data_IF_629840205128
#
_entry.id   IF_629840205128
#
_cell.length_a   1.000
_cell.length_b   1.000
_cell.length_c   1.000
_cell.angle_alpha   90.00
_cell.angle_beta   90.00
_cell.angle_gamma   90.00
#
_symmetry.space_group_name_H-M   'P 1'
#
loop_
_entity.id
_entity.type
_entity.pdbx_description
1 polymer ?
#
# COMPACT_ATOMS: atom_id res chain seq x y z
N UNK A 1 10.43 -13.61 5.42
CA UNK A 1 9.16 -13.70 6.44
C UNK A 1 7.45 -14.00 5.58
N UNK A 2 7.05 -13.44 4.77
CA UNK A 2 5.35 -13.39 5.05
C UNK A 2 4.71 -14.80 4.57
N UNK A 3 5.92 -15.72 3.19
CA UNK A 3 5.91 -17.17 3.04
C UNK A 3 5.66 -18.14 4.11
N UNK A 4 6.49 -17.88 5.41
CA UNK A 4 6.36 -18.69 6.27
C UNK A 4 4.92 -18.05 7.44
N UNK A 5 4.39 -16.76 7.89
CA UNK A 5 3.64 -16.18 8.58
C UNK A 5 2.30 -17.09 7.89
N UNK A 6 2.11 -16.99 6.34
CA UNK A 6 0.89 -17.31 5.87
C UNK A 6 0.90 -18.99 6.10
N UNK A 7 1.73 -19.50 6.11
CA UNK A 7 2.34 -21.23 5.74
C UNK A 7 1.49 -21.63 7.59
N UNK A 8 2.16 -20.76 8.60
CA UNK A 8 1.72 -20.76 10.34
C UNK A 8 0.49 -20.96 10.34
N UNK A 9 -0.28 -19.58 9.46
CA UNK A 9 -1.03 -19.15 9.47
C UNK A 9 -2.00 -20.14 9.21
N UNK A 10 -2.04 -21.02 8.48
CA UNK A 10 -2.22 -22.36 7.55
C UNK A 10 -2.83 -23.21 8.86
N UNK A 11 -1.67 -23.46 9.30
CA UNK A 11 -1.25 -24.49 10.52
C UNK A 11 -2.03 -24.53 11.52
N UNK A 12 -2.36 -23.42 11.98
CA UNK A 12 -2.72 -22.61 13.24
C UNK A 12 -4.65 -22.54 12.92
N UNK A 13 -5.03 -22.48 11.69
CA UNK A 13 -6.29 -22.71 11.37
C UNK A 13 -6.74 -23.94 11.46
N UNK A 14 -6.08 -25.22 11.26
CA UNK A 14 -6.09 -26.57 10.95
C UNK A 14 -6.54 -26.99 12.13
N UNK A 15 -7.62 -27.51 12.11
CA UNK A 15 -8.26 -28.22 13.22
C UNK A 15 -8.35 -29.51 13.44
N UNK A 16 -8.00 -30.39 11.75
CA UNK A 16 -7.83 -31.96 11.92
C UNK A 16 -6.59 -32.22 11.95
N UNK A 17 -5.53 -31.00 12.59
CA UNK A 17 -3.98 -31.79 13.27
C UNK A 17 -3.28 -30.70 13.79
N UNK A 18 -2.75 -31.68 15.06
CA UNK A 18 -1.78 -30.93 16.18
C UNK A 18 -0.37 -30.28 15.52
N UNK A 19 -0.53 -29.04 15.35
CA UNK A 19 1.15 -28.95 14.57
C UNK A 19 2.00 -28.52 15.65
N UNK A 20 3.09 -29.10 16.61
CA UNK A 20 4.09 -28.70 17.26
C UNK A 20 5.32 -27.97 16.59
N UNK A 21 6.12 -27.33 17.16
CA UNK A 21 7.33 -26.90 16.32
C UNK A 21 7.89 -27.39 15.71
N UNK A 22 8.13 -28.96 15.48
CA UNK A 22 8.54 -29.25 14.35
C UNK A 22 7.85 -29.47 13.04
N UNK A 23 6.57 -29.35 13.54
CA UNK A 23 5.66 -29.78 12.21
C UNK A 23 5.80 -28.33 11.58
N UNK A 24 5.99 -27.07 12.35
CA UNK A 24 5.72 -25.86 12.15
C UNK A 24 7.42 -25.68 11.08
N UNK A 25 8.30 -25.88 11.68
CA UNK A 25 9.57 -25.82 10.92
C UNK A 25 9.73 -26.64 9.39
N UNK A 26 9.03 -28.32 9.62
CA UNK A 26 8.96 -28.96 8.41
C UNK A 26 7.78 -28.20 7.40
N UNK A 27 6.60 -27.86 7.70
CA UNK A 27 5.44 -26.91 6.48
C UNK A 27 6.05 -25.81 5.86
N UNK A 28 6.66 -24.87 7.02
CA UNK A 28 7.80 -23.65 6.78
C UNK A 28 8.48 -24.17 5.64
N UNK A 29 9.92 -24.98 6.19
CA UNK A 29 10.83 -25.23 5.03
C UNK A 29 10.51 -25.77 3.75
N UNK A 30 9.30 -26.53 3.74
CA UNK A 30 8.46 -27.24 1.96
C UNK A 30 7.99 -25.89 1.91
N UNK A 31 7.38 -25.06 1.99
CA UNK A 31 6.45 -23.44 1.73
C UNK A 31 7.71 -22.67 0.64
N UNK A 32 9.03 -22.41 1.70
CA UNK A 32 10.18 -21.76 1.08
C UNK A 32 10.35 -22.43 -0.01
N UNK A 33 10.96 -23.89 0.01
CA UNK A 33 11.35 -24.86 -1.26
C UNK A 33 10.49 -24.68 -2.12
N UNK A 34 9.62 -24.93 -2.32
CA UNK A 34 8.57 -24.71 -3.20
C UNK A 34 8.90 -23.43 -3.52
N UNK A 35 8.70 -21.92 -2.89
CA UNK A 35 8.78 -20.65 -4.00
C UNK A 35 10.48 -20.22 -4.10
N UNK A 36 11.00 -20.91 -3.28
CA UNK A 36 12.97 -20.57 -3.72
C UNK A 36 13.56 -21.25 -4.32
N UNK A 37 12.90 -22.51 -4.73
CA UNK A 37 13.53 -23.61 -5.63
C UNK A 37 14.88 -24.28 -4.88
N UNK A 38 15.29 -23.85 -3.98
CA UNK A 38 16.44 -23.88 -2.65
C UNK A 38 15.87 -24.62 -1.69
N UNK A 39 16.84 -25.78 -0.95
CA UNK A 39 16.41 -25.94 0.08
C UNK A 39 17.00 -24.93 1.41
N UNK A 40 15.68 -24.81 2.10
CA UNK A 40 15.57 -23.66 2.82
C UNK A 40 15.55 -24.36 4.08
N UNK A 41 16.34 -23.73 5.30
CA UNK A 41 16.16 -24.74 6.41
C UNK A 41 15.88 -23.67 7.69
N UNK A 42 14.69 -23.57 8.51
CA UNK A 42 14.76 -22.41 9.55
C UNK A 42 14.87 -23.33 10.63
N UNK A 43 15.40 -22.51 11.69
CA UNK A 43 15.62 -23.18 12.91
C UNK A 43 14.75 -22.82 13.80
N UNK A 44 14.19 -23.69 14.83
CA UNK A 44 13.23 -23.79 16.04
C UNK A 44 13.28 -22.22 16.68
N UNK A 45 14.62 -21.57 16.46
CA UNK A 45 14.35 -20.45 17.44
C UNK A 45 13.92 -19.22 16.12
N UNK A 46 14.03 -19.21 15.14
CA UNK A 46 13.35 -18.41 13.68
C UNK A 46 11.86 -18.35 14.03
N UNK A 47 11.54 -19.92 14.62
CA UNK A 47 9.90 -20.30 14.50
C UNK A 47 9.39 -19.67 15.93
N UNK A 48 9.32 -19.81 16.83
CA UNK A 48 9.19 -18.88 18.15
C UNK A 48 9.43 -17.20 17.53
N UNK A 49 10.27 -16.72 17.29
CA UNK A 49 10.44 -15.54 16.60
C UNK A 49 9.48 -14.90 16.16
N UNK A 50 9.29 -15.79 14.67
CA UNK A 50 7.85 -15.27 13.95
C UNK A 50 6.55 -15.42 14.51
N UNK A 51 6.47 -16.55 15.59
CA UNK A 51 5.26 -16.54 16.32
C UNK A 51 5.01 -15.56 17.08
N UNK A 52 6.15 -15.12 17.77
CA UNK A 52 6.19 -13.66 18.61
C UNK A 52 5.91 -12.50 17.68
N UNK A 53 6.53 -12.32 16.88
CA UNK A 53 5.90 -11.42 15.90
C UNK A 53 4.56 -11.23 15.58
N UNK A 54 4.04 -12.79 15.15
CA UNK A 54 2.55 -12.91 14.82
C UNK A 54 1.55 -12.47 15.82
N UNK A 55 2.20 -12.61 17.05
CA UNK A 55 1.15 -12.55 18.39
C UNK A 55 1.18 -10.62 18.42
N UNK A 56 2.14 -9.99 18.33
CA UNK A 56 2.49 -8.86 18.91
C UNK A 56 1.66 -7.59 18.22
N UNK A 57 1.13 -6.72 18.89
CA UNK A 57 0.46 -5.32 17.91
C UNK A 57 1.29 -4.76 16.72
N UNK A 58 2.48 -4.90 15.96
CA UNK A 58 3.42 -4.86 14.96
C UNK A 58 2.90 -5.94 13.94
N UNK A 59 2.77 -6.98 14.15
CA UNK A 59 1.73 -8.43 13.56
C UNK A 59 0.57 -8.28 13.40
N UNK A 60 -0.15 -9.43 13.39
CA UNK A 60 -1.65 -9.35 13.56
C UNK A 60 -2.35 -9.43 14.84
N UNK A 61 -1.57 -9.20 16.09
CA UNK A 61 -2.42 -9.79 17.03
C UNK A 61 -2.99 -11.10 17.09
N UNK A 62 -2.35 -12.15 16.47
CA UNK A 62 -3.53 -13.33 16.22
C UNK A 62 -3.95 -13.81 17.57
N UNK A 63 -4.82 -14.54 17.66
CA UNK A 63 -5.47 -15.24 18.78
C UNK A 63 -5.06 -16.54 18.76
N UNK A 64 -3.57 -16.84 19.13
CA UNK A 64 -3.04 -17.96 19.40
C UNK A 64 -3.26 -18.78 20.87
N UNK A 65 -4.09 -19.91 21.07
CA UNK A 65 -3.66 -21.08 22.23
C UNK A 65 -2.46 -21.91 21.83
N UNK A 66 -2.01 -21.91 22.78
CA UNK A 66 -0.91 -23.14 23.25
C UNK A 66 -1.41 -24.32 24.48
N UNK A 67 -1.70 -25.02 23.35
CA UNK A 67 -2.29 -26.39 24.27
C UNK A 67 -1.30 -27.60 24.52
N UNK A 68 -1.19 -28.04 25.75
CA UNK A 68 0.05 -28.88 26.03
C UNK A 68 -0.41 -30.79 25.82
N UNK A 69 0.37 -31.19 25.27
CA UNK A 69 0.65 -32.34 25.01
C UNK A 69 1.45 -33.56 25.85
N UNK A 70 1.69 -33.92 26.87
CA UNK A 70 2.56 -34.59 27.72
C UNK A 70 3.96 -33.38 28.14
N UNK A 71 4.74 -33.49 27.34
CA UNK A 71 6.30 -32.78 27.00
C UNK A 71 6.10 -31.94 26.16
N UNK A 72 5.44 -31.76 24.88
CA UNK A 72 5.21 -30.95 24.03
C UNK A 72 4.41 -29.88 23.50
N UNK A 73 4.11 -28.95 23.00
CA UNK A 73 3.12 -28.12 23.30
C UNK A 73 2.47 -27.61 21.68
N UNK A 74 1.45 -28.17 21.02
CA UNK A 74 0.73 -28.14 19.72
C UNK A 74 -0.19 -25.94 19.70
N UNK A 75 0.09 -25.54 18.74
CA UNK A 75 -0.74 -24.16 18.31
C UNK A 75 -1.51 -24.18 17.65
N UNK A 76 -2.66 -23.52 17.71
CA UNK A 76 -4.03 -23.46 17.02
C UNK A 76 -4.71 -22.38 17.72
N UNK A 77 -5.49 -21.76 16.30
CA UNK A 77 -6.30 -20.06 17.42
C UNK A 77 -7.58 -21.01 17.58
N UNK A 78 -7.73 -19.44 18.92
CA UNK A 78 -8.98 -19.52 19.25
C UNK A 78 -10.34 -19.49 18.63
N UNK A 79 -9.90 -18.48 17.71
CA UNK A 79 -10.97 -18.05 16.48
C UNK A 79 -10.87 -18.59 15.28
N UNK A 80 -12.12 -19.70 15.20
CA UNK A 80 -12.12 -20.35 13.56
C UNK A 80 -12.04 -19.68 12.37
N UNK A 81 -12.86 -18.29 12.76
CA UNK A 81 -12.72 -17.58 11.39
C UNK A 81 -11.52 -16.75 10.82
N UNK A 82 -10.47 -16.80 12.10
CA UNK A 82 -9.53 -16.11 12.26
C UNK A 82 -8.50 -16.05 10.78
N UNK A 83 -8.17 -15.56 10.13
CA UNK A 83 -6.80 -15.79 9.45
C UNK A 83 -5.97 -14.64 9.12
N UNK A 84 -4.51 -14.51 8.71
CA UNK A 84 -3.62 -13.54 8.42
C UNK A 84 -4.37 -13.08 6.68
N UNK A 85 -4.91 -14.25 5.69
CA UNK A 85 -4.90 -14.27 4.58
C UNK A 85 -6.10 -13.43 4.65
N UNK A 86 -7.27 -13.63 5.38
CA UNK A 86 -7.97 -12.17 5.37
C UNK A 86 -7.87 -11.02 5.71
N UNK A 87 -6.43 -11.07 6.29
CA UNK A 87 -6.12 -9.60 6.48
C UNK A 87 -4.77 -9.10 6.08
N UNK A 88 -4.80 -8.46 4.34
CA UNK A 88 -3.37 -8.82 4.05
C UNK A 88 -2.66 -7.80 4.63
N UNK A 89 -3.07 -6.91 5.29
CA UNK A 89 -2.23 -5.57 6.09
C UNK A 89 -2.36 -6.27 7.35
N UNK A 90 -1.64 -5.56 8.74
CA UNK A 90 -1.81 -6.03 9.91
C UNK A 90 -2.27 -4.04 10.18
N UNK A 91 -3.06 -3.98 11.38
CA UNK A 91 -3.55 -2.52 11.97
C UNK A 91 -2.00 -1.27 11.65
N UNK A 92 -0.92 -2.02 12.35
CA UNK A 92 0.36 -0.51 12.08
C UNK A 92 0.59 -0.36 10.53
N UNK A 93 0.55 -1.58 9.51
CA UNK A 93 0.24 -1.35 8.04
C UNK A 93 -1.04 -0.37 7.71
N UNK A 94 -2.03 -0.47 7.98
CA UNK A 94 -3.05 0.18 7.76
C UNK A 94 -3.13 1.63 8.10
N UNK A 95 -2.36 1.63 9.51
CA UNK A 95 -2.64 3.09 9.44
C UNK A 95 -1.44 4.06 9.42
N UNK A 96 0.00 3.31 8.80
CA UNK A 96 1.10 3.78 8.22
C UNK A 96 0.50 4.54 6.87
N UNK A 97 -0.41 3.35 5.99
CA UNK A 97 -0.93 3.42 4.48
C UNK A 97 -2.01 4.86 4.38
N UNK A 98 -2.64 4.76 5.84
CA UNK A 98 -3.36 5.89 6.33
C UNK A 98 -3.17 7.22 5.89
N UNK A 99 -1.65 7.28 7.12
CA UNK A 99 -0.88 8.35 7.18
C UNK A 99 -0.31 8.52 5.67
N UNK A 100 0.25 7.94 4.79
CA UNK A 100 0.81 7.99 3.92
C UNK A 100 -0.58 8.27 2.72
N UNK A 101 -1.75 7.97 2.42
CA UNK A 101 -2.78 8.51 2.06
C UNK A 101 -3.18 10.05 2.22
N UNK A 102 -3.29 10.18 3.36
CA UNK A 102 -3.41 11.62 4.32
C UNK A 102 -2.40 12.36 3.33
N UNK A 103 -1.21 11.88 3.62
CA UNK A 103 -0.30 12.87 2.75
C UNK A 103 -0.27 13.30 0.73
N UNK A 104 -0.85 12.47 0.48
CA UNK A 104 -1.24 12.42 -0.84
C UNK A 104 -2.56 13.56 -0.68
N UNK A 105 -3.51 13.12 0.10
CA UNK A 105 -4.83 14.22 -0.24
C UNK A 105 -4.77 15.55 0.26
N UNK A 106 -3.10 16.59 -0.32
CA UNK A 106 -2.74 17.49 -0.57
C UNK A 106 -2.74 17.58 -1.65
N UNK A 107 -2.80 16.43 -2.47
CA UNK A 107 -3.52 16.69 -4.10
C UNK A 107 -5.11 16.47 -4.26
N UNK A 108 -5.93 16.88 -3.41
CA UNK A 108 -7.41 16.54 -3.79
C UNK A 108 -7.44 17.68 -5.03
N UNK A 109 -8.43 17.23 -5.78
CA UNK A 109 -8.76 18.46 -6.71
C UNK A 109 -8.33 17.92 -7.90
N UNK A 110 -7.38 17.10 -8.10
CA UNK A 110 -6.59 17.01 -8.73
C UNK A 110 -7.06 15.37 -9.77
N UNK A 111 -7.21 15.01 -10.99
CA UNK A 111 -8.48 13.98 -11.15
C UNK A 111 -7.69 12.69 -10.62
N UNK A 112 -6.45 12.84 -10.74
CA UNK A 112 -5.43 10.67 -10.54
C UNK A 112 -5.34 10.97 -9.29
N UNK A 113 -6.08 11.77 -8.44
CA UNK A 113 -5.77 11.94 -6.97
C UNK A 113 -7.53 11.02 -6.36
N UNK A 114 -8.46 11.69 -6.98
CA UNK A 114 -9.64 11.06 -6.74
C UNK A 114 -9.64 9.90 -5.70
N UNK A 115 -8.83 8.81 -6.12
CA UNK A 115 -9.01 7.49 -5.41
C UNK A 115 -8.59 7.49 -3.78
N UNK A 116 -7.76 8.65 -3.48
CA UNK A 116 -7.20 8.39 -2.21
C UNK A 116 -8.59 8.97 -1.29
N UNK A 117 -9.22 9.80 -1.50
CA UNK A 117 -10.50 9.78 -0.06
C UNK A 117 -11.18 8.10 -0.41
N UNK A 118 -11.19 7.90 -1.19
CA UNK A 118 -12.57 6.31 -1.40
C UNK A 118 -11.22 5.24 -0.66
N UNK A 119 -9.74 5.30 -0.80
CA UNK A 119 -9.05 4.58 -0.53
C UNK A 119 -8.86 4.96 1.47
N UNK A 120 -9.06 5.45 2.03
CA UNK A 120 -8.76 6.64 3.15
C UNK A 120 -9.89 5.47 3.62
N UNK A 121 -11.55 5.99 3.44
CA UNK A 121 -12.89 5.49 4.10
C UNK A 121 -12.55 4.00 3.83
N UNK A 122 -12.22 2.79 2.58
CA UNK A 122 -11.81 1.74 2.91
C UNK A 122 -11.28 1.14 4.07
N UNK A 123 -9.78 1.87 4.23
CA UNK A 123 -8.85 1.25 4.99
C UNK A 123 -9.26 1.58 6.66
N UNK A 124 -9.89 2.78 6.72
CA UNK A 124 -11.11 3.17 7.87
C UNK A 124 -11.79 1.89 8.19
N UNK A 125 -12.72 1.97 7.28
CA UNK A 125 -13.90 0.68 7.72
C UNK A 125 -13.28 -0.70 7.75
N UNK A 126 -12.57 -0.82 7.02
CA UNK A 126 -12.01 -2.33 7.20
C UNK A 126 -11.07 -2.74 8.07
N UNK A 127 -10.25 -1.82 8.67
CA UNK A 127 -9.53 -2.19 10.07
C UNK A 127 -10.67 -0.99 11.55
N UNK A 128 -11.47 -0.93 11.53
CA UNK A 128 -11.78 -0.15 12.79
C UNK A 128 -11.00 1.36 12.89
N UNK A 129 -10.21 2.04 12.23
CA UNK A 129 -9.12 2.73 12.43
C UNK A 129 -10.44 4.06 13.04
N UNK A 130 -9.78 4.74 13.89
CA UNK A 130 -10.47 6.22 14.18
C UNK A 130 -11.20 7.33 13.10
N UNK A 131 -11.86 7.16 12.94
CA UNK A 131 -12.64 7.99 11.96
C UNK A 131 -12.30 9.08 12.31
N UNK A 132 -11.80 10.23 11.22
CA UNK A 132 -11.74 11.54 11.44
C UNK A 132 -10.49 11.85 12.66
N UNK A 133 -9.12 11.87 12.31
CA UNK A 133 -8.43 12.83 13.09
C UNK A 133 -8.51 14.33 12.81
N UNK A 134 -8.81 14.98 13.25
CA UNK A 134 -9.00 16.41 12.72
C UNK A 134 -7.68 16.55 11.65
N UNK A 135 -8.54 17.71 10.84
CA UNK A 135 -7.46 18.10 9.70
C UNK A 135 -6.34 18.92 10.43
N UNK A 136 -5.24 18.13 10.87
CA UNK A 136 -4.03 19.00 11.42
C UNK A 136 -3.60 19.29 10.66
N UNK A 137 -3.33 19.15 9.17
CA UNK A 137 -2.95 20.15 8.41
C UNK A 137 -3.78 20.03 6.99
N UNK A 138 -3.68 21.57 6.93
CA UNK A 138 -4.17 21.99 5.55
C UNK A 138 -3.13 22.43 4.56
N UNK A 139 -3.64 21.88 3.52
CA UNK A 139 -2.46 22.47 2.15
C UNK A 139 -3.39 23.78 1.64
N UNK A 140 -2.58 24.93 1.69
CA UNK A 140 -3.30 25.96 0.26
C UNK A 140 -3.57 25.61 -0.64
N UNK A 141 -4.94 25.65 -1.07
CA UNK A 141 -5.67 25.16 -2.54
C UNK A 141 -5.99 26.53 -3.47
N UNK A 142 -5.74 26.55 -4.47
CA UNK A 142 -6.30 27.73 -5.66
C UNK A 142 -7.53 27.25 -5.86
N UNK A 143 -8.25 28.04 -5.78
CA UNK A 143 -9.97 27.06 -6.01
C UNK A 143 -10.25 28.17 -7.48
N UNK A 144 -9.36 29.06 -7.87
CA UNK A 144 -9.35 29.61 -9.22
C UNK A 144 -8.72 29.16 -9.97
N UNK A 145 -7.95 28.09 -9.87
CA UNK A 145 -6.94 27.30 -10.75
C UNK A 145 -7.76 26.92 -12.14
N UNK A 146 -7.17 27.41 -12.88
CA UNK A 146 -7.62 26.55 -14.60
C UNK A 146 -6.77 25.60 -15.31
N UNK A 147 -7.37 25.02 -15.85
CA UNK A 147 -6.21 23.97 -16.18
C UNK A 147 -5.68 22.75 -15.75
N UNK A 148 -6.62 22.36 -14.13
CA UNK A 148 -6.39 21.37 -13.94
C UNK A 148 -6.17 20.09 -14.37
N UNK A 149 -7.68 19.98 -15.17
CA UNK A 149 -8.69 18.77 -16.07
C UNK A 149 -7.21 18.45 -17.20
N UNK A 150 -5.97 19.36 -17.44
CA UNK A 150 -4.75 18.86 -18.18
C UNK A 150 -3.81 17.91 -17.20
N UNK A 151 -3.93 18.14 -15.78
CA UNK A 151 -2.44 17.40 -15.78
C UNK A 151 -2.50 16.30 -15.75
N UNK A 152 -3.55 15.59 -15.60
CA UNK A 152 -3.69 14.17 -15.68
C UNK A 152 -3.08 13.63 -17.26
N UNK A 153 -3.34 14.15 -18.78
CA UNK A 153 -2.78 14.50 -19.63
C UNK A 153 -1.23 14.73 -20.17
N UNK A 154 -0.89 15.45 -19.36
CA UNK A 154 0.58 16.09 -19.36
C UNK A 154 1.26 15.27 -18.54
N UNK A 155 0.98 14.34 -17.12
CA UNK A 155 1.56 13.49 -16.39
C UNK A 155 1.79 12.32 -17.60
N UNK A 156 0.37 11.71 -17.60
CA UNK A 156 0.77 10.63 -19.21
C UNK A 156 1.45 10.67 -20.37
N UNK A 157 1.74 11.75 -20.88
CA UNK A 157 2.45 12.19 -21.80
C UNK A 157 3.93 11.61 -21.16
N UNK A 158 4.17 12.41 -20.19
CA UNK A 158 5.75 12.08 -19.72
C UNK A 158 6.34 11.27 -19.16
N UNK A 159 5.48 10.06 -18.87
CA UNK A 159 5.92 9.07 -18.39
C UNK A 159 5.93 8.36 -19.29
N UNK A 160 5.22 8.42 -20.45
CA UNK A 160 5.17 7.77 -21.52
C UNK A 160 6.05 8.35 -23.44
N UNK A 161 7.17 9.29 -22.79
CA UNK A 161 7.48 10.07 -23.52
C UNK A 161 6.97 10.22 -24.64
N UNK A 162 5.65 10.96 -24.94
CA UNK A 162 4.89 11.04 -25.60
C UNK A 162 4.47 12.90 -25.92
N UNK A 163 4.82 13.22 -27.72
CA UNK A 163 4.22 14.38 -27.61
C UNK A 163 3.58 15.13 -27.77
N UNK A 164 2.91 16.13 -27.51
CA UNK A 164 1.35 16.93 -27.25
C UNK A 164 1.48 18.10 -28.34
N UNK A 165 0.31 18.36 -28.84
CA UNK A 165 -0.08 19.29 -29.69
C UNK A 165 -1.13 20.10 -28.88
N UNK A 166 -0.39 21.41 -28.44
CA UNK A 166 -0.71 21.62 -27.63
C UNK A 166 -1.75 23.76 -27.70
N UNK A 167 -3.08 23.58 -27.90
CA UNK A 167 -3.14 25.00 -28.23
C UNK A 167 -3.08 26.19 -26.80
N UNK A 168 -2.40 26.40 -27.05
CA UNK A 168 -1.71 27.49 -26.14
C UNK A 168 -2.09 28.92 -26.32
N UNK A 169 -2.40 30.00 -25.56
CA UNK A 169 -2.55 31.40 -25.75
C UNK A 169 -2.20 31.86 -24.86
N UNK A 170 -0.71 32.77 -24.36
CA UNK A 170 -0.25 33.55 -23.97
C UNK A 170 -1.24 34.70 -23.66
N UNK A 171 -0.63 35.25 -22.25
CA UNK A 171 -1.54 36.83 -21.68
C UNK A 171 -1.50 37.86 -23.01
N UNK A 172 -0.40 37.79 -23.54
CA UNK A 172 -0.50 38.73 -24.56
C UNK A 172 -0.74 38.63 -26.18
N UNK A 173 -1.03 37.75 -26.32
CA UNK A 173 -2.12 37.00 -27.52
C UNK A 173 -3.32 37.11 -27.65
N UNK A 174 -3.96 37.43 -28.49
CA UNK A 174 -5.03 37.69 -29.28
C UNK A 174 -5.75 36.56 -29.43
N UNK A 175 -5.20 35.85 -29.80
CA UNK A 175 -5.53 34.43 -30.41
C UNK A 175 -4.72 33.15 -30.01
N UNK A 176 -5.51 31.94 -29.41
CA UNK A 176 -4.28 30.81 -29.15
C UNK A 176 -3.09 30.41 -30.59
N UNK A 177 -2.15 29.47 -30.49
CA UNK A 177 -1.34 28.94 -30.73
C UNK A 177 -1.12 27.35 -30.83
N UNK A 178 -1.19 26.75 -32.20
CA UNK A 178 -0.51 25.56 -32.18
C UNK A 178 0.53 25.27 -31.64
N UNK A 179 1.24 24.06 -30.76
CA UNK A 179 2.42 24.20 -30.69
C UNK A 179 3.01 22.60 -30.45
N UNK A 180 3.43 21.99 -31.00
CA UNK A 180 3.91 21.02 -30.64
C UNK A 180 4.68 20.71 -28.98
N UNK A 181 4.77 20.39 -28.45
CA UNK A 181 5.63 20.26 -27.06
C UNK A 181 5.79 18.71 -26.34
N UNK A 182 7.14 18.87 -26.37
CA UNK A 182 7.78 17.45 -25.91
C UNK A 182 8.00 17.94 -24.16
N UNK A 183 6.92 17.35 -23.60
CA UNK A 183 7.03 17.66 -22.06
C UNK A 183 8.05 16.69 -21.11
N UNK A 184 8.72 17.09 -19.83
CA UNK A 184 9.40 16.28 -19.55
C UNK A 184 9.29 16.33 -18.01
N UNK A 185 8.28 17.88 -17.30
CA UNK A 185 7.92 17.06 -15.94
C UNK A 185 6.75 18.55 -16.07
N UNK A 186 6.52 18.21 -14.61
CA UNK A 186 5.08 19.14 -14.16
C UNK A 186 5.36 19.95 -12.90
N UNK A 187 5.77 21.06 -12.53
CA UNK A 187 6.01 21.94 -11.33
C UNK A 187 4.85 22.97 -10.90
N UNK A 188 4.68 22.21 -9.47
CA UNK A 188 3.67 23.07 -8.57
C UNK A 188 4.33 24.23 -7.97
N UNK A 189 4.04 25.65 -8.46
CA UNK A 189 4.87 26.52 -7.57
C UNK A 189 4.08 27.73 -7.16
N UNK A 190 3.54 28.22 -5.95
CA UNK A 190 2.75 29.08 -6.08
C UNK A 190 1.49 29.10 -6.23
N UNK A 191 1.12 27.91 -6.13
CA UNK A 191 -0.62 27.74 -6.33
C UNK A 191 -0.48 27.64 -7.75
N UNK A 192 0.14 27.43 -8.65
CA UNK A 192 0.11 27.40 -10.01
C UNK A 192 1.06 26.18 -10.85
N UNK A 193 0.60 25.56 -11.66
CA UNK A 193 1.56 24.42 -12.12
C UNK A 193 1.82 24.80 -13.60
N UNK A 194 3.22 24.68 -13.92
CA UNK A 194 4.11 24.73 -14.99
C UNK A 194 4.39 23.41 -15.57
N UNK A 195 4.51 23.49 -16.85
CA UNK A 195 4.90 22.14 -17.38
C UNK A 195 6.49 22.52 -18.15
N UNK A 196 7.43 21.79 -18.11
CA UNK A 196 8.28 22.50 -18.83
C UNK A 196 8.81 20.88 -20.28
N UNK A 197 9.46 21.40 -20.90
CA UNK A 197 9.26 21.01 -22.28
C UNK A 197 10.39 21.79 -23.22
N UNK A 198 10.67 20.64 -24.21
CA UNK A 198 10.95 21.11 -25.29
C UNK A 198 9.80 21.92 -26.55
N UNK A 199 10.01 22.91 -27.46
CA UNK A 199 9.01 23.54 -27.90
C UNK A 199 9.62 23.07 -29.47
N UNK A 200 8.82 22.39 -30.31
CA UNK A 200 9.35 21.80 -31.73
C UNK A 200 8.86 22.95 -32.60
N UNK A 201 9.70 24.02 -33.03
CA UNK A 201 9.06 25.19 -34.14
C UNK A 201 8.78 24.31 -35.53
N UNK A 202 7.69 24.53 -35.93
CA UNK A 202 7.07 23.92 -37.23
C UNK A 202 7.79 25.06 -38.56
#
# INVERSE_FOLDING_TARGET
ALIRYQTMDRCFANRGREYFIEDLMEACNMALEEFTGAGASISRRQVFEDIKYMESEQGWAIPLEKHKDGKRTFYRYSDLEFSINKRPLNESEAEQLKEALLTLSRFKGMPQFEWVDELVARLEAGFGLKQGAAQVIEFEQNPYLKGAEHITTLFHSIINEQALEISYQGFKQNAPSIVLLHPYYLKQYNNRWFVFGLEEEG
#
